data_IF_671919555322
#
_entry.id   IF_671919555322
#
_cell.length_a   1.000
_cell.length_b   1.000
_cell.length_c   1.000
_cell.angle_alpha   90.00
_cell.angle_beta   90.00
_cell.angle_gamma   90.00
#
_symmetry.space_group_name_H-M   'P 1'
#
loop_
_entity.id
_entity.type
_entity.pdbx_description
1 polymer ?
#
# COMPACT_ATOMS: atom_id res chain seq x y z
N UNK A 1 20.48 0.59 10.62
CA UNK A 1 20.45 0.65 12.36
C UNK A 1 20.17 -1.24 12.70
N UNK A 2 19.22 -1.45 12.43
CA UNK A 2 18.79 -3.02 12.90
C UNK A 2 19.00 -4.36 12.21
N UNK A 3 19.51 -3.96 10.98
CA UNK A 3 20.25 -5.14 10.23
C UNK A 3 21.28 -5.85 10.94
N UNK A 4 22.04 -5.62 11.69
CA UNK A 4 23.30 -6.39 12.08
C UNK A 4 22.52 -7.14 12.95
N UNK A 5 20.97 -6.95 13.62
CA UNK A 5 20.48 -7.86 14.45
C UNK A 5 19.52 -9.07 13.97
N UNK A 6 19.75 -8.61 12.94
CA UNK A 6 18.68 -9.53 11.45
C UNK A 6 17.58 -9.62 11.83
N UNK A 7 17.35 -7.78 11.47
CA UNK A 7 15.77 -7.04 11.62
C UNK A 7 15.88 -6.57 10.56
N UNK A 8 14.96 -7.00 10.06
CA UNK A 8 14.48 -5.83 8.21
C UNK A 8 13.48 -5.07 8.38
N UNK A 9 13.42 -4.10 7.97
CA UNK A 9 12.46 -2.80 8.15
C UNK A 9 12.20 -2.15 6.97
N UNK A 10 11.08 -1.91 6.56
CA UNK A 10 10.64 -1.69 5.37
C UNK A 10 9.39 -0.58 5.32
N UNK A 11 8.88 0.04 4.68
CA UNK A 11 7.72 0.74 4.02
C UNK A 11 7.00 0.56 3.33
N UNK A 12 5.62 0.61 3.42
CA UNK A 12 3.82 0.45 2.18
C UNK A 12 3.61 1.57 2.22
N UNK A 13 4.11 2.69 1.32
CA UNK A 13 3.58 3.47 0.70
C UNK A 13 2.44 3.64 -0.35
N UNK A 14 1.01 3.20 0.40
CA UNK A 14 0.01 3.15 -0.58
C UNK A 14 -0.65 4.16 -1.05
N UNK A 15 -1.46 4.64 -2.09
CA UNK A 15 -2.17 5.25 -2.89
C UNK A 15 -3.78 5.53 -1.80
N UNK A 16 -4.86 5.43 -2.81
CA UNK A 16 -6.17 4.93 -2.62
C UNK A 16 -6.70 4.05 -2.00
N UNK A 17 -7.29 3.32 -0.90
CA UNK A 17 -7.18 2.17 -0.35
C UNK A 17 -8.71 1.99 -0.44
N UNK A 18 -9.64 1.42 -0.88
CA UNK A 18 -10.95 1.29 -0.53
C UNK A 18 -11.17 0.69 1.04
N UNK A 19 -11.34 1.44 1.68
CA UNK A 19 -11.45 1.49 3.44
C UNK A 19 -13.10 2.17 4.00
N UNK A 20 -13.11 2.40 4.56
CA UNK A 20 -14.32 3.69 5.67
C UNK A 20 -13.77 4.93 5.48
N UNK A 21 -12.51 4.95 5.46
CA UNK A 21 -12.13 6.23 5.53
C UNK A 21 -12.43 6.89 3.98
N UNK A 22 -11.66 6.22 2.93
CA UNK A 22 -12.24 6.51 1.39
C UNK A 22 -13.64 6.63 1.29
N UNK A 23 -14.53 5.87 1.43
CA UNK A 23 -16.43 5.15 1.17
C UNK A 23 -16.97 7.18 1.66
N UNK A 24 -16.16 7.77 2.64
CA UNK A 24 -16.66 8.93 2.74
C UNK A 24 -16.16 10.04 1.51
N UNK A 25 -15.40 9.88 0.72
CA UNK A 25 -14.93 10.88 -0.34
C UNK A 25 -16.14 10.73 -1.19
N UNK A 26 -16.67 11.98 -1.59
CA UNK A 26 -17.65 12.44 -2.57
C UNK A 26 -17.50 11.63 -3.80
N UNK A 27 -18.44 11.30 -4.69
CA UNK A 27 -18.53 10.40 -5.92
C UNK A 27 -17.67 10.92 -7.01
N UNK A 28 -18.12 11.96 -7.90
CA UNK A 28 -17.12 13.04 -8.50
C UNK A 28 -16.04 12.60 -8.09
N UNK A 29 -15.46 12.97 -7.04
CA UNK A 29 -14.05 13.32 -6.56
C UNK A 29 -13.58 11.73 -6.31
N UNK A 30 -14.39 10.86 -6.60
CA UNK A 30 -13.60 9.48 -6.42
C UNK A 30 -13.24 8.63 -8.08
N UNK A 31 -14.57 9.35 -9.18
CA UNK A 31 -14.13 9.48 -10.27
C UNK A 31 -12.97 9.76 -10.51
N UNK A 32 -12.35 11.43 -10.04
CA UNK A 32 -11.33 11.56 -10.82
C UNK A 32 -9.85 11.14 -10.13
N UNK A 33 -10.14 10.87 -8.74
CA UNK A 33 -9.47 9.98 -8.45
C UNK A 33 -8.79 8.54 -9.11
N UNK A 34 -10.69 8.22 -9.33
CA UNK A 34 -9.99 6.80 -10.23
C UNK A 34 -9.21 6.92 -11.83
N UNK A 35 -9.64 7.82 -12.48
CA UNK A 35 -9.21 8.33 -13.59
C UNK A 35 -7.76 9.05 -13.77
N UNK A 36 -7.00 9.57 -12.59
CA UNK A 36 -6.19 9.63 -12.82
C UNK A 36 -4.96 8.71 -11.87
N UNK A 37 -5.43 7.76 -11.79
CA UNK A 37 -4.73 6.13 -10.81
C UNK A 37 -4.36 5.32 -11.83
N UNK A 38 -3.76 4.89 -12.52
CA UNK A 38 -2.83 4.37 -13.70
C UNK A 38 -3.65 3.02 -13.89
N UNK A 39 -3.87 2.40 -12.79
CA UNK A 39 -4.84 1.03 -12.74
C UNK A 39 -6.52 0.54 -12.91
N UNK A 40 -6.62 1.93 -13.18
CA UNK A 40 -8.17 2.44 -13.09
C UNK A 40 -9.13 1.76 -11.91
N UNK A 41 -8.53 1.76 -10.60
CA UNK A 41 -9.50 1.56 -9.53
C UNK A 41 -8.68 1.75 -8.29
N UNK A 42 -9.72 1.63 -7.54
CA UNK A 42 -8.78 2.02 -6.24
C UNK A 42 -8.08 0.93 -5.43
N UNK A 43 -7.09 1.04 -5.01
CA UNK A 43 -6.52 -0.11 -4.36
C UNK A 43 -7.23 -0.76 -3.17
N UNK A 44 -7.08 -2.26 -2.90
CA UNK A 44 -7.92 -2.68 -2.04
C UNK A 44 -7.08 -3.33 -0.83
N UNK A 45 -7.20 -3.30 0.10
CA UNK A 45 -6.72 -3.45 1.84
C UNK A 45 -5.83 -4.69 1.58
N UNK A 46 -6.64 -5.62 0.91
CA UNK A 46 -5.83 -7.49 0.05
C UNK A 46 -4.28 -6.61 -0.80
N UNK A 47 -4.40 -5.85 -1.38
CA UNK A 47 -3.36 -5.51 -2.11
C UNK A 47 -2.38 -4.93 -1.22
N UNK A 48 -2.62 -4.37 0.18
CA UNK A 48 -1.52 -3.89 0.61
C UNK A 48 -0.96 -5.06 1.68
N UNK A 49 -2.01 -6.46 2.00
CA UNK A 49 -1.52 -6.99 2.96
C UNK A 49 -0.68 -8.16 1.89
N UNK A 50 -0.77 -8.58 0.70
CA UNK A 50 0.36 -8.95 0.03
C UNK A 50 1.27 -8.83 -0.44
N UNK A 51 1.67 -6.88 -0.47
CA UNK A 51 2.66 -6.13 -0.40
C UNK A 51 3.56 -6.58 1.28
N UNK A 52 2.99 -6.72 1.94
CA UNK A 52 3.32 -6.68 3.40
C UNK A 52 3.91 -8.12 3.88
N UNK A 53 3.23 -9.46 3.13
CA UNK A 53 3.17 -10.47 3.09
C UNK A 53 4.61 -10.65 2.64
N UNK A 54 5.05 -10.39 1.52
CA UNK A 54 5.94 -10.01 0.53
C UNK A 54 7.61 -9.35 1.36
N UNK A 55 7.27 -8.30 1.94
CA UNK A 55 7.93 -7.82 2.54
C UNK A 55 8.79 -8.36 3.99
N UNK A 56 7.78 -8.51 4.63
CA UNK A 56 7.93 -9.65 6.08
C UNK A 56 8.66 -11.30 5.43
N UNK A 57 8.37 -12.00 4.59
CA UNK A 57 9.39 -13.12 3.88
C UNK A 57 10.43 -12.83 3.47
N UNK A 58 11.10 -11.18 3.05
CA UNK A 58 12.51 -11.38 2.62
C UNK A 58 13.49 -10.97 3.26
N UNK A 59 14.31 -11.91 2.70
CA UNK A 59 15.42 -12.01 4.12
C UNK A 59 16.93 -10.75 3.24
N UNK A 60 16.61 -10.59 2.11
CA UNK A 60 17.60 -9.56 1.75
C UNK A 60 16.91 -7.90 1.08
N UNK A 61 15.66 -7.68 1.91
CA UNK A 61 15.00 -6.37 1.24
C UNK A 61 14.60 -5.50 3.00
N UNK A 62 15.43 -4.47 2.78
CA UNK A 62 15.19 -3.79 4.18
C UNK A 62 15.70 -2.61 3.82
N UNK A 63 15.04 -1.31 4.56
CA UNK A 63 15.34 -0.09 4.02
C UNK A 63 14.39 0.35 2.64
N UNK A 64 13.76 -0.07 2.43
CA UNK A 64 12.68 0.63 0.95
C UNK A 64 11.84 1.48 1.88
#
# INVERSE_FOLDING_TARGET
ELGSRGITVNVIAPGYIDTDMTSSIPEDRKKDIIAKTSLGRLGKPEDIAEAALFLAQAKFITGQ
#
